data_IF_948223046480
#
_entry.id   IF_948223046480
#
_cell.length_a   1.000
_cell.length_b   1.000
_cell.length_c   1.000
_cell.angle_alpha   90.00
_cell.angle_beta   90.00
_cell.angle_gamma   90.00
#
_symmetry.space_group_name_H-M   'P 1'
#
loop_
_entity.id
_entity.type
_entity.pdbx_description
1 polymer ?
#
# COMPACT_ATOMS: atom_id res chain seq x y z
N UNK A 1 9.82 3.06 -3.80
CA UNK A 1 11.37 3.50 -3.41
C UNK A 1 11.43 3.73 -1.79
N UNK A 2 12.63 3.72 -1.25
CA UNK A 2 12.25 3.64 0.62
C UNK A 2 12.21 5.56 0.35
N UNK A 3 11.61 5.71 1.80
CA UNK A 3 11.16 7.28 2.81
C UNK A 3 10.38 8.13 1.35
N UNK A 4 9.18 7.00 0.54
CA UNK A 4 8.41 8.38 -0.36
C UNK A 4 7.09 7.51 0.11
N UNK A 5 6.02 8.83 -0.11
CA UNK A 5 4.80 8.75 0.09
C UNK A 5 4.25 9.36 -1.24
N UNK A 6 2.96 8.53 -1.44
CA UNK A 6 2.24 9.15 -2.76
C UNK A 6 1.18 10.40 -2.43
N UNK A 7 0.58 10.30 -3.29
CA UNK A 7 -1.01 11.78 -2.95
C UNK A 7 -1.79 11.16 -1.93
N UNK A 8 -2.57 11.77 -1.03
CA UNK A 8 -3.39 11.27 -0.85
C UNK A 8 -4.98 12.00 -1.78
N UNK A 9 -5.54 10.73 -2.43
CA UNK A 9 -6.63 10.43 -3.44
C UNK A 9 -7.56 9.41 -3.83
N UNK A 10 -8.42 9.58 -4.84
CA UNK A 10 -9.19 8.54 -4.59
C UNK A 10 -9.20 7.80 -6.41
N UNK A 11 -9.39 6.64 -6.70
CA UNK A 11 -9.59 6.10 -7.67
C UNK A 11 -10.67 5.62 -8.09
N UNK A 12 -11.03 5.56 -9.59
CA UNK A 12 -12.34 5.55 -9.80
C UNK A 12 -13.08 3.64 -9.54
N UNK A 13 -12.01 2.58 -9.10
CA UNK A 13 -11.94 1.30 -8.90
C UNK A 13 -11.20 0.85 -7.99
N UNK A 14 -12.01 -0.46 -6.93
CA UNK A 14 -11.07 -0.87 -6.13
C UNK A 14 -9.62 -1.85 -6.88
N UNK A 15 -8.55 -1.90 -5.98
CA UNK A 15 -6.88 -2.22 -6.47
C UNK A 15 -7.06 -3.88 -5.62
N UNK A 16 -6.27 -4.42 -6.30
CA UNK A 16 -6.07 -5.96 -5.82
C UNK A 16 -4.30 -5.21 -5.70
N UNK A 17 -3.57 -5.89 -4.76
CA UNK A 17 -2.42 -5.61 -4.10
C UNK A 17 -1.47 -7.36 -3.71
N UNK A 18 -0.71 -7.56 -4.33
CA UNK A 18 0.33 -8.42 -4.17
C UNK A 18 1.41 -8.08 -3.86
N UNK A 19 1.76 -7.75 -2.53
CA UNK A 19 3.67 -7.48 -1.92
C UNK A 19 4.31 -8.70 -2.45
N UNK A 20 5.32 -7.78 -3.07
CA UNK A 20 6.62 -8.96 -3.32
C UNK A 20 7.68 -8.18 -2.86
N UNK A 21 8.22 -7.52 -2.41
CA UNK A 21 9.10 -6.71 -1.53
C UNK A 21 7.95 -5.34 -0.72
N UNK A 22 8.14 -5.68 0.59
CA UNK A 22 7.69 -4.87 1.90
C UNK A 22 8.72 -4.75 3.17
N UNK A 23 8.47 -4.09 3.91
CA UNK A 23 9.27 -3.89 5.09
C UNK A 23 7.98 -3.22 5.98
N UNK A 24 8.49 -3.51 7.72
CA UNK A 24 7.95 -2.63 8.54
C UNK A 24 7.09 -1.27 8.62
N UNK A 25 8.15 -0.23 7.77
CA UNK A 25 7.50 0.80 7.42
C UNK A 25 6.27 1.08 6.14
N UNK A 26 6.00 0.05 5.22
CA UNK A 26 5.52 -0.01 4.39
C UNK A 26 3.72 -0.08 4.97
N UNK A 27 3.11 0.81 4.30
CA UNK A 27 1.63 1.04 5.01
C UNK A 27 0.52 1.23 3.72
N UNK A 28 -0.54 0.83 3.69
CA UNK A 28 -1.77 1.47 3.26
C UNK A 28 -2.93 1.93 3.89
N UNK A 29 -3.20 3.32 3.36
CA UNK A 29 -4.03 3.61 4.62
C UNK A 29 -5.17 4.51 3.82
N UNK A 30 -6.40 3.50 4.17
CA UNK A 30 -7.70 4.13 3.42
C UNK A 30 -8.25 4.66 4.47
N UNK A 31 -9.27 5.59 4.05
CA UNK A 31 -10.23 6.68 5.32
C UNK A 31 -8.86 6.30 6.73
N UNK A 32 -9.83 5.82 7.42
CA UNK A 32 -8.60 6.25 9.03
C UNK A 32 -8.44 4.76 9.11
N UNK A 33 -8.65 3.88 8.24
CA UNK A 33 -7.74 2.49 8.67
C UNK A 33 -6.12 2.61 8.25
N UNK A 34 -5.09 1.82 8.78
CA UNK A 34 -3.87 1.39 8.25
C UNK A 34 -3.51 0.29 9.12
N UNK A 35 -2.66 -0.48 7.66
CA UNK A 35 -2.72 -1.86 7.09
C UNK A 35 -1.12 -1.69 7.17
N UNK A 36 -0.38 -2.97 7.27
CA UNK A 36 0.94 -3.51 6.83
C UNK A 36 0.38 -4.64 5.43
N UNK A 37 0.85 -4.80 4.50
CA UNK A 37 0.76 -5.88 3.45
C UNK A 37 2.56 -6.83 3.65
N UNK A 38 2.08 -8.04 4.32
CA UNK A 38 3.24 -8.22 4.26
C UNK A 38 3.39 -9.64 2.70
N UNK A 39 4.97 -9.59 2.71
CA UNK A 39 5.35 -10.39 1.12
C UNK A 39 5.04 -11.80 1.43
N UNK A 40 4.08 -12.93 1.42
CA UNK A 40 3.47 -13.80 2.21
C UNK A 40 3.05 -14.74 0.70
N UNK A 41 2.79 -14.40 0.38
CA UNK A 41 2.09 -14.90 -1.31
C UNK A 41 0.29 -14.10 -0.80
N UNK A 42 -0.04 -13.61 0.30
CA UNK A 42 -1.78 -13.50 0.41
C UNK A 42 -1.43 -12.33 -0.99
N UNK A 43 -3.05 -12.16 -1.04
CA UNK A 43 -4.34 -11.30 -1.89
C UNK A 43 -4.80 -10.29 -1.35
N UNK A 44 -4.32 -8.97 -1.71
CA UNK A 44 -5.19 -7.47 -0.73
C UNK A 44 -6.05 -7.32 -1.80
N UNK A 45 -7.11 -7.12 -1.53
CA UNK A 45 -7.91 -6.13 -2.10
C UNK A 45 -8.39 -5.21 -1.19
N UNK A 46 -8.39 -3.57 -1.95
CA UNK A 46 -7.76 -2.41 -1.19
C UNK A 46 -9.31 -1.59 -1.92
N UNK A 47 -9.83 -0.98 -1.24
CA UNK A 47 -11.38 0.10 -1.26
C UNK A 47 -10.96 1.55 -1.95
N UNK A 48 -9.73 1.49 -3.08
CA UNK A 48 -9.57 2.42 -3.53
C UNK A 48 -10.42 3.79 -4.02
N UNK A 49 -11.65 3.00 -4.01
CA UNK A 49 -12.73 4.44 -4.31
C UNK A 49 -13.12 5.36 -3.10
N UNK A 50 -12.23 5.32 -1.83
CA UNK A 50 -12.23 5.52 -0.49
C UNK A 50 -11.00 6.72 -0.81
N UNK A 51 -10.57 7.60 -0.12
CA UNK A 51 -9.71 8.29 -0.06
C UNK A 51 -8.31 7.44 0.52
N UNK A 52 -7.43 7.74 -0.14
CA UNK A 52 -6.33 6.59 0.01
C UNK A 52 -4.72 7.03 -0.11
N UNK A 53 -3.74 5.83 0.57
CA UNK A 53 -2.24 6.36 -0.10
C UNK A 53 -1.63 5.32 0.45
N UNK A 54 -0.51 5.39 -0.51
CA UNK A 54 0.23 4.19 0.01
C UNK A 54 1.67 4.80 0.29
N UNK A 55 2.37 4.52 1.48
CA UNK A 55 3.90 5.20 2.18
C UNK A 55 5.15 3.98 2.59
N UNK A 56 6.07 4.35 2.36
CA UNK A 56 6.88 3.45 2.54
C UNK A 56 8.42 4.02 3.73
N UNK A 57 7.83 4.39 4.58
CA UNK A 57 8.19 4.80 5.58
C UNK A 57 10.03 4.22 6.18
N UNK A 58 10.20 2.85 5.44
CA UNK A 58 11.77 2.17 5.63
C UNK A 58 12.45 2.38 4.64
N UNK A 59 13.11 1.84 4.87
CA UNK A 59 14.88 2.19 3.88
C UNK A 59 14.98 1.49 2.74
N UNK A 60 14.10 0.22 2.95
CA UNK A 60 14.29 -0.55 1.42
C UNK A 60 13.14 -0.42 0.94
N UNK A 61 13.05 -0.83 -0.52
CA UNK A 61 12.22 -1.14 -1.46
C UNK A 61 10.88 -1.42 -1.03
N UNK A 62 9.72 -1.32 -1.25
CA UNK A 62 8.47 -1.58 -1.22
C UNK A 62 8.21 -1.74 -3.19
N UNK A 63 7.51 -3.15 -3.44
CA UNK A 63 7.32 -3.50 -4.66
C UNK A 63 5.89 -3.96 -4.03
N UNK A 64 5.02 -3.73 -5.02
CA UNK A 64 3.61 -4.49 -4.94
C UNK A 64 3.21 -4.84 -6.65
N UNK A 65 2.69 -6.04 -7.13
CA UNK A 65 1.99 -6.33 -8.13
C UNK A 65 0.39 -5.30 -7.82
N UNK A 66 -0.17 -4.76 -8.62
CA UNK A 66 -0.97 -3.81 -8.80
C UNK A 66 -2.32 -4.22 -9.72
#
# INVERSE_FOLDING_TARGET
MPRTTLSWHRDPEPRIHIPIITNFGARMCVGDFVQHMPADGSVWITNNTKYHNAFNGGEENRVHLV
#
